data_IF_186484669940
#
_entry.id   IF_186484669940
#
_cell.length_a   1.000
_cell.length_b   1.000
_cell.length_c   1.000
_cell.angle_alpha   90.00
_cell.angle_beta   90.00
_cell.angle_gamma   90.00
#
_symmetry.space_group_name_H-M   'P 1'
#
loop_
_entity.id
_entity.type
_entity.pdbx_description
1 polymer ?
#
# COMPACT_ATOMS: atom_id res chain seq x y z
N UNK A 1 13.97 5.08 10.52
CA UNK A 1 12.37 6.13 10.35
C UNK A 1 12.89 7.39 11.31
N UNK A 2 12.45 7.16 12.60
CA UNK A 2 12.44 7.53 13.53
C UNK A 2 14.01 8.78 13.93
N UNK A 3 15.17 8.06 13.33
CA UNK A 3 16.70 9.42 12.89
C UNK A 3 16.05 9.82 11.90
N UNK A 4 15.54 9.50 10.86
CA UNK A 4 15.44 10.40 9.91
C UNK A 4 14.67 11.67 9.60
N UNK A 5 13.61 11.65 11.14
CA UNK A 5 12.47 12.81 10.73
C UNK A 5 12.65 13.41 12.41
N UNK A 6 13.96 12.99 12.74
CA UNK A 6 13.83 13.90 14.35
C UNK A 6 15.27 15.12 13.77
N UNK A 7 14.69 15.97 14.64
CA UNK A 7 15.35 17.27 14.34
C UNK A 7 16.49 17.64 14.08
N UNK A 8 17.57 17.05 15.05
CA UNK A 8 18.70 17.18 15.27
C UNK A 8 19.36 16.15 13.94
N UNK A 9 19.06 15.62 13.08
CA UNK A 9 19.88 14.87 12.19
C UNK A 9 19.93 15.70 11.02
N UNK A 10 21.38 15.55 10.59
CA UNK A 10 22.04 16.20 9.48
C UNK A 10 21.30 15.99 8.09
N UNK A 11 21.47 16.94 7.16
CA UNK A 11 20.73 16.56 5.75
C UNK A 11 21.97 15.68 5.19
N UNK A 12 22.78 15.26 5.45
CA UNK A 12 24.49 14.39 5.09
C UNK A 12 23.49 13.23 5.27
N UNK A 13 23.28 13.14 6.97
CA UNK A 13 23.23 11.82 7.20
C UNK A 13 21.34 11.31 7.09
N UNK A 14 20.40 12.28 6.64
CA UNK A 14 19.13 11.90 5.64
C UNK A 14 19.47 11.08 4.57
N UNK A 15 20.46 12.30 3.58
CA UNK A 15 20.78 11.54 2.64
C UNK A 15 21.20 10.19 2.51
N UNK A 16 22.45 9.56 3.89
CA UNK A 16 22.63 7.93 3.56
C UNK A 16 21.51 7.26 4.04
N UNK A 17 20.47 7.63 4.99
CA UNK A 17 19.42 7.15 5.21
C UNK A 17 18.27 6.63 3.71
N UNK A 18 18.40 7.76 2.85
CA UNK A 18 17.49 7.63 1.60
C UNK A 18 18.13 6.79 0.96
N UNK A 19 19.41 6.65 1.07
CA UNK A 19 19.83 5.55 0.01
C UNK A 19 19.97 4.25 0.29
N UNK A 20 19.66 4.04 1.72
CA UNK A 20 19.63 2.82 2.59
C UNK A 20 18.00 2.74 2.31
N UNK A 21 17.31 3.16 2.07
CA UNK A 21 15.87 2.61 2.04
C UNK A 21 15.66 2.94 0.69
N UNK A 22 16.14 3.66 -0.09
CA UNK A 22 16.01 2.83 -1.53
C UNK A 22 16.78 1.93 -1.85
N UNK A 23 17.69 1.55 -1.71
CA UNK A 23 18.39 0.38 -1.69
C UNK A 23 18.04 -0.79 -1.18
N UNK A 24 16.64 -0.87 -0.28
CA UNK A 24 15.92 -1.85 0.25
C UNK A 24 14.89 -2.08 -0.90
N UNK A 25 14.14 -0.76 -0.84
CA UNK A 25 13.20 -0.60 -1.88
C UNK A 25 13.21 -2.03 -3.45
N UNK A 26 14.39 -1.44 -3.99
CA UNK A 26 15.19 -2.21 -4.98
C UNK A 26 15.14 -3.69 -4.62
N UNK A 27 15.05 -4.45 -3.83
CA UNK A 27 16.21 -5.75 -3.37
C UNK A 27 14.64 -6.72 -3.98
N UNK A 28 14.67 -7.29 -4.52
CA UNK A 28 13.94 -8.61 -4.63
C UNK A 28 12.98 -9.25 -3.52
N UNK A 29 11.64 -9.56 -3.76
CA UNK A 29 11.19 -9.81 -2.34
C UNK A 29 10.88 -8.36 -1.47
N UNK A 30 11.33 -7.63 -1.54
CA UNK A 30 11.49 -6.03 -0.52
C UNK A 30 10.06 -6.00 -0.16
N UNK A 31 8.65 -6.25 -0.56
CA UNK A 31 7.62 -5.86 -0.44
C UNK A 31 6.76 -6.75 0.43
N UNK A 32 7.58 -8.15 0.56
CA UNK A 32 7.13 -9.12 1.77
C UNK A 32 7.44 -8.84 3.10
N UNK A 33 8.66 -8.18 3.36
CA UNK A 33 9.06 -7.26 4.15
C UNK A 33 7.85 -5.89 4.90
N UNK A 34 7.68 -5.10 3.73
CA UNK A 34 6.86 -4.47 3.52
C UNK A 34 5.55 -4.58 4.46
N UNK A 35 5.07 -5.73 3.67
CA UNK A 35 3.77 -6.08 4.23
C UNK A 35 3.89 -6.73 5.47
N UNK A 36 4.78 -7.65 6.39
CA UNK A 36 4.91 -7.87 7.81
C UNK A 36 5.15 -6.62 8.31
N UNK A 37 6.16 -5.49 8.04
CA UNK A 37 5.82 -4.47 8.75
C UNK A 37 4.51 -3.46 9.02
N UNK A 38 3.49 -3.63 8.08
CA UNK A 38 2.34 -3.01 7.91
C UNK A 38 1.17 -3.82 8.95
N UNK A 39 1.66 -5.16 9.41
CA UNK A 39 1.42 -5.33 10.37
C UNK A 39 1.50 -5.67 11.63
N UNK A 40 2.82 -5.94 11.84
CA UNK A 40 3.75 -5.81 13.36
C UNK A 40 3.95 -4.37 13.57
N UNK A 41 4.26 -3.27 13.10
CA UNK A 41 4.33 -2.32 12.93
C UNK A 41 3.37 -0.86 13.82
N UNK A 42 3.97 -0.28 14.94
CA UNK A 42 3.23 1.15 15.07
C UNK A 42 3.42 2.01 14.90
N UNK A 43 4.56 2.35 13.95
CA UNK A 43 5.27 3.73 13.48
C UNK A 43 4.95 4.39 12.43
N UNK A 44 4.16 4.90 12.01
CA UNK A 44 2.99 5.76 10.82
C UNK A 44 4.17 5.94 10.18
N UNK A 45 5.66 6.02 10.18
CA UNK A 45 6.65 6.65 9.44
C UNK A 45 7.07 5.70 8.14
N UNK A 46 6.99 3.92 8.90
CA UNK A 46 7.89 2.89 9.04
C UNK A 46 5.94 2.35 7.95
N UNK A 47 5.09 2.30 8.58
CA UNK A 47 3.77 2.15 7.76
C UNK A 47 4.27 2.77 6.49
N UNK A 48 4.07 3.61 6.39
CA UNK A 48 3.91 4.83 5.11
C UNK A 48 4.97 4.88 4.27
N UNK A 49 6.11 4.32 4.74
CA UNK A 49 7.23 4.05 3.88
C UNK A 49 6.76 2.56 3.05
N UNK A 50 6.62 1.69 3.60
CA UNK A 50 5.89 0.76 3.59
C UNK A 50 5.24 0.35 2.60
N UNK A 51 4.40 1.39 2.14
CA UNK A 51 2.95 1.59 1.28
C UNK A 51 3.86 2.38 0.25
N UNK A 52 4.60 3.20 0.09
CA UNK A 52 5.52 4.04 -0.67
C UNK A 52 6.29 2.83 -1.66
N UNK A 53 6.68 1.83 -1.06
CA UNK A 53 7.18 0.47 -1.35
C UNK A 53 6.38 0.08 -2.77
N UNK A 54 5.17 -0.25 -1.92
CA UNK A 54 4.12 -0.80 -2.82
C UNK A 54 3.91 -0.08 -3.56
N UNK A 55 3.77 0.81 -3.60
CA UNK A 55 2.99 2.20 -4.68
C UNK A 55 4.01 2.18 -5.87
N UNK A 56 5.10 2.44 -5.61
CA UNK A 56 6.57 2.17 -6.61
C UNK A 56 6.40 1.36 -7.46
N UNK A 57 6.23 -0.03 -6.23
CA UNK A 57 5.80 -1.03 -7.18
C UNK A 57 5.20 -1.63 -8.17
N UNK A 58 3.91 -1.38 -7.60
CA UNK A 58 2.90 -1.48 -8.71
C UNK A 58 2.56 -0.22 -9.33
N UNK A 59 3.29 0.80 -9.21
CA UNK A 59 2.83 1.52 -10.69
C UNK A 59 4.13 1.49 -11.76
N UNK A 60 5.36 1.26 -10.80
CA UNK A 60 6.71 1.39 -11.95
C UNK A 60 7.31 0.14 -12.70
N UNK A 61 6.75 -0.86 -11.84
CA UNK A 61 7.64 -2.21 -11.99
C UNK A 61 6.88 -3.54 -12.31
N UNK A 62 5.24 -2.94 -12.09
CA UNK A 62 3.66 -4.22 -11.87
C UNK A 62 4.29 -5.18 -12.96
N UNK A 63 4.61 -4.64 -14.28
CA UNK A 63 4.32 -5.60 -15.65
C UNK A 63 5.86 -6.73 -15.18
N UNK A 64 6.48 -6.27 -14.22
CA UNK A 64 7.79 -7.36 -14.22
C UNK A 64 8.04 -8.03 -13.22
N UNK A 65 6.87 -7.93 -12.26
CA UNK A 65 6.24 -8.72 -11.19
C UNK A 65 5.87 -10.01 -11.46
N UNK A 66 6.36 -11.26 -11.33
CA UNK A 66 5.67 -12.75 -10.74
C UNK A 66 4.55 -12.87 -10.91
N UNK A 67 3.90 -13.57 -11.72
CA UNK A 67 2.50 -13.39 -11.08
C UNK A 67 1.82 -14.02 -10.15
N UNK A 68 2.80 -15.10 -9.31
CA UNK A 68 2.33 -15.73 -7.99
C UNK A 68 2.71 -14.49 -6.83
N UNK A 69 3.47 -13.73 -7.26
CA UNK A 69 3.82 -12.78 -5.97
C UNK A 69 2.60 -11.42 -6.55
N UNK A 70 1.95 -10.69 -7.58
CA UNK A 70 0.90 -10.22 -7.83
C UNK A 70 -0.28 -10.70 -7.12
N UNK A 71 -0.69 -12.36 -7.51
CA UNK A 71 -1.93 -12.68 -6.59
C UNK A 71 -1.23 -13.07 -5.32
N UNK A 72 -0.59 -12.95 -4.63
CA UNK A 72 -0.22 -12.95 -3.15
C UNK A 72 -0.53 -11.50 -2.81
N UNK A 73 -0.24 -10.30 -3.45
CA UNK A 73 -0.53 -8.55 -3.32
C UNK A 73 -1.78 -8.40 -3.17
N UNK A 74 -2.41 -9.35 -3.98
CA UNK A 74 -3.84 -9.14 -4.51
C UNK A 74 -4.78 -9.28 -3.23
N UNK A 75 -4.36 -10.63 -2.63
CA UNK A 75 -5.00 -11.21 -1.84
C UNK A 75 -4.70 -10.79 -0.34
N UNK A 76 -3.11 -10.21 -0.29
CA UNK A 76 -2.89 -9.69 1.33
C UNK A 76 -3.45 -8.38 1.92
N UNK A 77 -2.97 -7.63 0.42
CA UNK A 77 -3.36 -5.87 0.71
C UNK A 77 -4.86 -5.52 1.12
N UNK A 78 -6.04 -6.30 0.58
CA UNK A 78 -7.79 -5.87 1.07
C UNK A 78 -7.48 -6.82 2.54
N UNK A 79 -6.71 -8.18 2.77
CA UNK A 79 -7.62 -8.74 4.16
C UNK A 79 -6.60 -8.09 4.95
N UNK A 80 -5.49 -7.19 5.07
CA UNK A 80 -4.59 -6.44 6.01
C UNK A 80 -5.38 -5.15 6.03
N UNK A 81 -6.13 -4.11 5.24
CA UNK A 81 -7.30 -2.86 5.19
C UNK A 81 -8.44 -3.79 6.19
N UNK A 82 -9.23 -4.66 5.20
CA UNK A 82 -9.93 -5.22 6.31
C UNK A 82 -9.80 -5.45 8.04
N UNK A 83 -8.45 -6.37 8.33
CA UNK A 83 -8.16 -6.75 9.56
C UNK A 83 -7.99 -5.27 10.50
N UNK A 84 -7.52 -4.17 9.95
CA UNK A 84 -7.15 -3.08 10.30
C UNK A 84 -7.28 -2.17 10.34
N UNK A 85 -8.74 -1.83 9.47
CA UNK A 85 -8.83 -0.47 9.25
C UNK A 85 -9.57 0.84 10.19
N UNK A 86 -10.24 0.07 11.61
CA UNK A 86 -10.50 0.40 12.71
C UNK A 86 -9.31 0.93 13.33
N UNK A 87 -8.11 0.59 13.51
CA UNK A 87 -6.96 0.96 13.99
C UNK A 87 -5.82 1.61 13.57
N UNK A 88 -5.86 1.92 12.00
CA UNK A 88 -5.26 2.22 11.44
C UNK A 88 -5.02 3.88 11.26
N UNK A 89 -4.36 4.62 11.38
CA UNK A 89 -4.23 6.02 11.12
C UNK A 89 -5.20 6.54 9.52
N UNK A 90 -5.59 7.64 9.77
CA UNK A 90 -6.35 7.53 8.83
C UNK A 90 -5.59 7.92 6.79
N UNK A 91 -5.08 8.72 7.81
CA UNK A 91 -3.73 8.83 6.13
C UNK A 91 -3.32 7.96 5.69
N UNK A 92 -2.34 6.36 6.64
CA UNK A 92 -2.32 5.21 6.36
C UNK A 92 -3.32 4.34 5.94
N UNK A 93 -4.35 4.04 6.08
CA UNK A 93 -5.78 3.46 5.76
C UNK A 93 -6.28 4.17 4.18
N UNK A 94 -6.00 5.46 3.94
CA UNK A 94 -5.96 6.02 2.38
C UNK A 94 -5.48 5.59 1.36
N UNK A 95 -4.40 5.62 2.03
CA UNK A 95 -3.15 5.60 1.53
C UNK A 95 -3.21 3.68 0.96
N UNK A 96 -2.99 3.12 2.35
CA UNK A 96 -3.64 1.56 1.57
C UNK A 96 -4.71 1.36 0.77
N UNK A 97 -5.89 2.00 0.65
CA UNK A 97 -6.66 1.80 -0.36
C UNK A 97 -6.33 2.37 -1.66
N UNK A 98 -5.92 3.59 -1.94
CA UNK A 98 -5.13 3.89 -2.83
C UNK A 98 -4.10 3.05 -3.68
N UNK A 99 -3.21 2.28 -2.55
CA UNK A 99 -2.41 1.27 -3.44
C UNK A 99 -3.61 0.38 -3.95
N UNK A 100 -4.09 -0.47 -3.18
CA UNK A 100 -5.26 -1.51 -3.73
C UNK A 100 -5.73 -0.72 -5.11
N UNK A 101 -6.03 0.54 -5.06
CA UNK A 101 -6.72 1.22 -6.51
C UNK A 101 -6.02 1.04 -7.55
N UNK A 102 -4.57 1.30 -7.47
CA UNK A 102 -3.39 1.12 -8.18
C UNK A 102 -3.30 -0.12 -8.78
N UNK A 103 -3.70 -1.45 -7.77
CA UNK A 103 -3.54 -2.32 -8.69
C UNK A 103 -4.94 -2.83 -9.60
N UNK A 104 -5.83 -2.13 -9.26
CA UNK A 104 -7.28 -2.65 -9.70
C UNK A 104 -7.00 -1.59 -11.43
N UNK A 105 -5.85 -0.34 -11.65
CA UNK A 105 -6.11 0.42 -12.21
C UNK A 105 -5.08 -0.66 -13.46
N UNK A 106 -4.30 -1.43 -12.90
CA UNK A 106 -3.22 -2.03 -13.34
C UNK A 106 -3.65 -3.54 -14.33
N UNK A 107 -4.80 -4.17 -13.67
CA UNK A 107 -4.93 -5.54 -13.70
C UNK A 107 -6.58 -5.85 -13.74
N UNK A 108 -7.52 -4.65 -13.71
CA UNK A 108 -8.52 -4.63 -14.47
C UNK A 108 -8.93 -4.12 -15.91
N UNK A 109 -9.55 -5.20 -16.04
CA UNK A 109 -10.60 -6.25 -16.43
C UNK A 109 -9.75 -7.56 -16.21
N UNK A 110 -8.52 -7.90 -16.73
CA UNK A 110 -8.29 -8.94 -17.47
C UNK A 110 -7.92 -9.83 -16.43
N UNK A 111 -7.24 -9.34 -14.70
CA UNK A 111 -6.19 -10.10 -14.72
C UNK A 111 -7.04 -9.66 -12.69
N UNK A 112 -8.21 -8.82 -12.39
CA UNK A 112 -8.52 -8.55 -11.07
C UNK A 112 -9.76 -8.69 -11.73
N UNK A 113 -10.63 -9.17 -12.46
CA UNK A 113 -11.96 -9.07 -12.66
C UNK A 113 -13.03 -8.72 -11.61
N UNK A 114 -13.01 -9.12 -10.45
CA UNK A 114 -13.47 -8.72 -9.29
C UNK A 114 -13.59 -7.30 -8.38
N UNK A 115 -12.60 -6.31 -8.96
CA UNK A 115 -11.92 -5.26 -8.59
C UNK A 115 -13.43 -4.32 -7.87
N UNK A 116 -14.25 -4.22 -8.81
CA UNK A 116 -15.60 -3.08 -8.81
C UNK A 116 -16.48 -3.63 -8.05
N UNK A 117 -16.52 -5.30 -7.87
CA UNK A 117 -17.59 -6.18 -6.84
C UNK A 117 -16.94 -5.78 -5.65
N UNK A 118 -15.64 -6.05 -5.59
CA UNK A 118 -15.22 -5.94 -4.24
C UNK A 118 -15.13 -4.87 -3.25
N UNK A 119 -15.38 -3.29 -4.00
CA UNK A 119 -15.71 -2.08 -3.90
C UNK A 119 -16.96 -1.78 -3.23
N UNK A 120 -17.79 -2.59 -4.31
CA UNK A 120 -19.31 -2.54 -4.38
C UNK A 120 -20.56 -3.44 -2.96
N UNK A 121 -19.59 -4.66 -2.42
CA UNK A 121 -19.41 -5.15 -1.46
C UNK A 121 -18.90 -3.82 0.20
N UNK A 122 -17.92 -3.76 -0.05
CA UNK A 122 -17.77 -2.29 1.23
C UNK A 122 -18.27 -1.71 1.32
N UNK A 123 -19.35 -1.24 0.20
CA UNK A 123 -20.01 0.07 0.22
C UNK A 123 -21.59 -0.61 1.03
N UNK A 124 -22.03 -1.92 0.71
CA UNK A 124 -23.49 -2.61 1.32
C UNK A 124 -23.09 -2.38 3.20
N UNK A 125 -22.12 -2.77 3.28
CA UNK A 125 -22.00 -2.88 5.02
C UNK A 125 -21.66 -1.47 5.63
N UNK A 126 -22.48 -0.96 7.28
CA UNK A 126 -21.82 0.29 7.91
C UNK A 126 -20.86 0.42 8.03
N UNK A 127 -20.08 -0.39 8.14
CA UNK A 127 -18.95 -0.74 8.83
C UNK A 127 -17.97 -0.30 8.41
N UNK A 128 -17.91 -0.61 7.01
CA UNK A 128 -16.83 -0.92 5.22
C UNK A 128 -17.30 0.61 4.67
N UNK A 129 -18.42 0.60 4.76
CA UNK A 129 -18.90 2.24 3.38
C UNK A 129 -17.74 3.33 3.60
N UNK A 130 -17.65 3.60 4.49
CA UNK A 130 -16.32 4.65 4.46
C UNK A 130 -15.23 4.28 3.43
N UNK A 131 -14.77 2.65 3.68
CA UNK A 131 -13.85 2.24 2.54
C UNK A 131 -13.81 2.19 1.47
N UNK A 132 -15.38 1.62 1.13
CA UNK A 132 -15.57 1.95 -0.35
C UNK A 132 -15.72 2.75 -0.85
N UNK A 133 -16.21 3.86 -0.42
CA UNK A 133 -17.04 4.95 -0.81
C UNK A 133 -15.42 5.84 -0.93
N UNK A 134 -13.87 5.38 -0.28
CA UNK A 134 -13.25 6.13 -0.85
C UNK A 134 -12.22 5.13 -1.99
N UNK A 135 -12.58 4.39 -1.87
CA UNK A 135 -11.81 3.21 -2.84
C UNK A 135 -12.49 3.63 -4.40
N UNK A 136 -13.75 3.97 -4.45
CA UNK A 136 -14.66 4.30 -5.44
C UNK A 136 -14.63 5.87 -5.70
N UNK A 137 -13.98 6.76 -4.87
CA UNK A 137 -13.69 7.56 -5.11
C UNK A 137 -12.21 7.96 -6.37
N UNK A 138 -11.69 7.41 -5.16
CA UNK A 138 -9.92 7.64 -5.79
C UNK A 138 -9.90 6.21 -6.92
N UNK A 139 -10.81 5.35 -7.32
CA UNK A 139 -10.66 4.70 -8.55
C UNK A 139 -11.35 5.79 -10.02
N UNK A 140 -12.12 6.26 -9.36
CA UNK A 140 -13.34 7.75 -10.48
C UNK A 140 -11.48 8.20 -10.32
N UNK A 141 -10.81 8.72 -10.05
CA UNK A 141 -10.27 9.73 -10.06
C UNK A 141 -8.56 9.48 -11.01
N UNK A 142 -8.31 8.15 -10.78
CA UNK A 142 -7.24 7.17 -11.69
C UNK A 142 -7.79 6.50 -12.76
N UNK A 143 -8.63 6.32 -12.52
CA UNK A 143 -8.93 5.50 -14.43
C UNK A 143 -9.71 6.46 -15.28
#
# INVERSE_FOLDING_TARGET
MTEFFHDCTTNERKREIEELLNNFAQQIGAWRFCLYFLSSTRNDYVMMYSLTVFENLINKMWLGVPSQDKMEIRSCLPKLLLAHHKTLPYFIRNKLCKVIVDIGRQDWPMFYHDFFTNILQLIQSPVTTPLGLIMLKTTSEEL
#
